data_IF_938958518869
#
_entry.id   IF_938958518869
#
_cell.length_a   1.000
_cell.length_b   1.000
_cell.length_c   1.000
_cell.angle_alpha   90.00
_cell.angle_beta   90.00
_cell.angle_gamma   90.00
#
_symmetry.space_group_name_H-M   'P 1'
#
loop_
_entity.id
_entity.type
_entity.pdbx_description
1 polymer ?
#
# COMPACT_ATOMS: atom_id res chain seq x y z
N UNK A 1 19.70 -13.32 6.04
CA UNK A 1 18.25 -13.43 5.61
C UNK A 1 17.54 -13.04 4.46
N UNK A 2 17.08 -13.84 3.38
CA UNK A 2 16.77 -13.35 2.29
C UNK A 2 15.41 -12.85 2.06
N UNK A 3 15.62 -11.08 1.73
CA UNK A 3 14.15 -10.47 1.07
C UNK A 3 14.31 -10.53 0.00
N UNK A 4 13.09 -10.87 -0.66
CA UNK A 4 12.41 -10.70 -2.18
C UNK A 4 11.62 -9.72 -2.67
N UNK A 5 11.59 -8.87 -2.93
CA UNK A 5 10.26 -8.10 -3.36
C UNK A 5 9.63 -8.45 -5.21
N UNK A 6 8.86 -8.69 -5.14
CA UNK A 6 8.43 -9.57 -6.87
C UNK A 6 7.26 -9.03 -6.90
N UNK A 7 6.98 -8.64 -8.14
CA UNK A 7 5.63 -8.09 -8.97
C UNK A 7 4.63 -8.61 -8.92
N UNK A 8 3.48 -8.04 -8.66
CA UNK A 8 2.45 -8.96 -8.43
C UNK A 8 1.82 -9.43 -9.63
N UNK A 9 1.52 -10.72 -10.22
CA UNK A 9 0.82 -11.39 -11.23
C UNK A 9 -0.24 -11.99 -10.74
N UNK A 10 -1.83 -11.40 -11.31
CA UNK A 10 -3.00 -11.99 -11.74
C UNK A 10 -3.26 -13.39 -10.97
N UNK A 11 -2.08 -14.83 -10.89
CA UNK A 11 -2.14 -15.60 -10.30
C UNK A 11 -1.75 -15.32 -8.53
N UNK A 12 -1.48 -14.56 -7.91
CA UNK A 12 -1.03 -13.78 -6.96
C UNK A 12 -2.29 -13.71 -6.06
N UNK A 13 -3.42 -13.12 -6.64
CA UNK A 13 -4.85 -12.24 -6.20
C UNK A 13 -4.93 -13.25 -4.94
N UNK A 14 -5.41 -14.43 -4.79
CA UNK A 14 -5.99 -15.55 -3.39
C UNK A 14 -4.70 -15.31 -2.28
N UNK A 15 -3.04 -15.11 -2.50
CA UNK A 15 -2.57 -15.01 -1.76
C UNK A 15 -2.45 -13.68 -1.46
N UNK A 16 -2.15 -12.67 -1.99
CA UNK A 16 -2.41 -11.40 -1.73
C UNK A 16 -3.88 -10.66 -0.92
N UNK A 17 -4.85 -11.44 -1.14
CA UNK A 17 -6.04 -11.11 -0.58
C UNK A 17 -5.77 -11.86 1.14
N UNK A 18 -5.35 -13.06 0.98
CA UNK A 18 -4.77 -13.76 2.58
C UNK A 18 -3.98 -12.98 3.51
N UNK A 19 -2.88 -12.69 2.67
CA UNK A 19 -1.47 -11.65 3.64
C UNK A 19 -2.48 -10.42 3.87
N UNK A 20 -3.23 -9.83 3.02
CA UNK A 20 -3.94 -8.37 3.70
C UNK A 20 -4.29 -8.70 4.56
N UNK A 21 -5.67 -9.60 4.71
CA UNK A 21 -6.74 -9.93 5.91
C UNK A 21 -5.55 -10.48 7.04
N UNK A 22 -4.55 -11.16 6.87
CA UNK A 22 -3.69 -11.33 8.55
C UNK A 22 -2.81 -10.32 8.55
N UNK A 23 -2.55 -9.49 7.54
CA UNK A 23 -1.97 -8.08 8.27
C UNK A 23 -2.73 -7.04 8.73
N UNK A 24 -3.97 -7.10 8.61
CA UNK A 24 -4.63 -6.28 9.13
C UNK A 24 -5.77 -6.66 10.66
N UNK A 25 -5.20 -8.61 11.06
CA UNK A 25 -5.98 -8.99 11.94
C UNK A 25 -5.81 -8.64 13.31
N UNK A 26 -6.83 -8.25 14.27
CA UNK A 26 -6.04 -7.65 15.62
C UNK A 26 -5.15 -6.55 16.29
N UNK A 27 -4.92 -5.83 14.65
CA UNK A 27 -3.97 -4.79 14.67
C UNK A 27 -4.56 -3.44 14.74
N UNK A 28 -5.45 -3.45 13.74
CA UNK A 28 -6.44 -2.60 13.56
C UNK A 28 -7.73 -2.39 13.80
N UNK A 29 -8.76 -1.55 13.73
CA UNK A 29 -10.01 -1.32 13.57
C UNK A 29 -10.86 -2.28 13.24
N UNK A 30 -11.79 -3.13 13.88
CA UNK A 30 -12.59 -4.11 12.87
C UNK A 30 -13.38 -4.09 11.67
N UNK A 31 -14.11 -2.35 11.50
CA UNK A 31 -14.44 -1.70 10.72
C UNK A 31 -13.21 -1.67 9.31
N UNK A 32 -12.00 -1.64 9.11
CA UNK A 32 -10.65 -1.63 8.51
C UNK A 32 -11.46 -1.93 7.05
N UNK A 33 -11.10 -1.51 5.97
CA UNK A 33 -11.35 -2.63 4.77
C UNK A 33 -10.40 -3.99 3.87
N UNK A 34 -9.36 -3.90 5.12
CA UNK A 34 -8.81 -4.66 4.76
C UNK A 34 -8.82 -6.07 5.36
N UNK A 35 -9.42 -5.81 6.24
CA UNK A 35 -10.08 -7.49 6.71
C UNK A 35 -11.45 -7.63 5.84
N UNK A 36 -11.58 -7.19 4.86
CA UNK A 36 -12.51 -7.69 4.06
C UNK A 36 -12.47 -7.82 2.92
N UNK A 37 -10.46 -8.02 2.12
CA UNK A 37 -9.80 -8.31 1.35
C UNK A 37 -10.49 -9.32 0.90
N UNK A 38 -10.98 -9.49 -0.51
CA UNK A 38 -10.95 -10.74 -1.20
C UNK A 38 -10.23 -10.66 -2.61
N UNK A 39 -10.26 -11.33 -2.99
CA UNK A 39 -8.83 -12.02 -4.30
C UNK A 39 -9.86 -12.01 -5.51
N UNK A 40 -10.85 -11.11 -5.72
CA UNK A 40 -11.58 -10.59 -6.75
C UNK A 40 -11.44 -9.08 -7.19
N UNK A 41 -11.50 -8.61 -6.03
CA UNK A 41 -10.69 -7.40 -5.47
C UNK A 41 -9.58 -6.98 -5.96
N UNK A 42 -8.52 -7.85 -5.39
CA UNK A 42 -7.62 -7.72 -5.70
C UNK A 42 -7.32 -8.29 -7.13
N UNK A 43 -7.50 -9.04 -7.37
CA UNK A 43 -7.80 -9.35 -9.05
C UNK A 43 -7.92 -7.88 -9.64
N UNK A 44 -8.83 -7.35 -9.26
CA UNK A 44 -9.31 -5.81 -10.27
C UNK A 44 -8.02 -5.06 -10.01
N UNK A 45 -7.55 -4.47 -8.89
CA UNK A 45 -6.88 -3.89 -8.72
C UNK A 45 -5.24 -4.05 -9.32
N UNK A 46 -4.68 -5.29 -9.53
CA UNK A 46 -3.75 -5.69 -10.42
C UNK A 46 -4.07 -5.40 -11.62
N UNK A 47 -5.03 -5.17 -12.57
CA UNK A 47 -5.33 -5.45 -13.63
C UNK A 47 -4.94 -3.58 -13.55
N UNK A 48 -5.81 -2.99 -13.23
CA UNK A 48 -5.98 -1.32 -13.36
C UNK A 48 -4.88 -0.99 -12.53
N UNK A 49 -3.75 -1.30 -11.74
CA UNK A 49 -2.73 -0.55 -10.99
C UNK A 49 -1.87 -1.75 -11.21
N UNK A 50 -1.41 -2.25 -10.19
CA UNK A 50 -0.28 -2.98 -10.22
C UNK A 50 -0.12 -3.30 -8.48
N UNK A 51 1.28 -4.02 -7.76
CA UNK A 51 1.07 -4.42 -6.90
C UNK A 51 2.92 -5.28 -6.85
N UNK A 52 3.24 -5.78 -5.43
CA UNK A 52 4.65 -5.95 -4.90
C UNK A 52 3.98 -6.86 -3.94
N UNK A 53 4.68 -8.62 -3.93
CA UNK A 53 4.65 -9.35 -2.96
C UNK A 53 6.02 -9.40 -1.91
N UNK A 54 6.01 -9.22 -1.10
CA UNK A 54 7.59 -9.45 -0.33
C UNK A 54 7.39 -10.96 0.58
N UNK A 55 8.78 -11.19 0.09
CA UNK A 55 8.94 -12.92 0.59
C UNK A 55 10.17 -12.80 1.16
N UNK A 56 10.77 -13.43 2.46
CA UNK A 56 11.41 -13.45 3.09
C UNK A 56 11.39 -14.85 3.50
N UNK A 57 13.16 -15.24 2.84
CA UNK A 57 13.83 -16.58 2.71
C UNK A 57 12.33 -17.65 2.33
N UNK A 58 11.93 -17.01 0.79
CA UNK A 58 10.62 -17.24 0.42
C UNK A 58 9.50 -17.88 0.34
N UNK A 59 9.04 -17.30 1.91
CA UNK A 59 7.68 -17.32 2.71
C UNK A 59 7.33 -15.99 2.55
N UNK A 60 5.95 -16.00 2.04
CA UNK A 60 5.23 -14.29 1.78
C UNK A 60 5.04 -14.05 3.08
N UNK A 61 5.38 -12.58 3.13
CA UNK A 61 4.89 -11.73 4.36
C UNK A 61 4.68 -10.40 4.24
N UNK A 62 4.23 -10.25 3.11
CA UNK A 62 3.37 -8.61 2.90
C UNK A 62 3.82 -8.63 1.35
N UNK A 63 2.38 -7.07 1.48
CA UNK A 63 1.95 -7.31 0.10
C UNK A 63 1.55 -5.50 0.03
N UNK A 64 2.07 -4.79 -1.26
CA UNK A 64 1.79 -3.75 -1.72
C UNK A 64 0.63 -3.40 -2.97
N UNK A 65 -0.21 -2.99 -2.87
CA UNK A 65 -0.65 -2.48 -4.50
C UNK A 65 -1.03 -0.79 -4.58
N UNK A 66 -1.03 0.02 -5.73
CA UNK A 66 -1.08 0.91 -6.32
C UNK A 66 -2.60 0.46 -7.34
N UNK A 67 -2.73 2.03 -7.24
CA UNK A 67 -3.70 2.19 -8.28
C UNK A 67 -4.11 4.03 -9.28
N UNK A 68 -3.58 4.31 -10.54
CA UNK A 68 -4.19 5.63 -11.11
C UNK A 68 -5.05 5.86 -10.29
N UNK A 69 -4.93 7.29 -10.45
CA UNK A 69 -6.41 8.06 -10.19
C UNK A 69 -6.85 8.16 -11.88
N UNK A 70 -8.44 8.32 -11.90
CA UNK A 70 -8.97 8.34 -13.24
C UNK A 70 -8.99 9.33 -13.74
N UNK A 71 -8.91 10.27 -12.95
CA UNK A 71 -8.83 11.60 -13.69
C UNK A 71 -7.26 12.00 -14.52
N UNK A 72 -6.29 11.60 -13.51
CA UNK A 72 -4.98 11.97 -13.84
C UNK A 72 -3.91 10.62 -13.52
N UNK A 73 -3.88 10.01 -14.47
CA UNK A 73 -3.50 8.66 -14.37
C UNK A 73 -1.65 8.54 -14.06
N UNK A 74 -1.31 9.50 -14.41
CA UNK A 74 0.26 9.82 -14.29
C UNK A 74 0.31 9.80 -12.30
N UNK A 75 -0.76 10.31 -11.48
CA UNK A 75 -1.30 10.26 -10.14
C UNK A 75 -1.54 8.55 -9.69
N UNK A 76 -0.67 7.94 -8.95
CA UNK A 76 -0.76 6.89 -8.19
C UNK A 76 -1.19 6.63 -6.52
N UNK A 77 -2.40 6.15 -6.66
CA UNK A 77 -2.43 6.06 -4.89
C UNK A 77 -1.93 4.65 -3.96
N UNK A 78 -1.22 4.92 -3.49
CA UNK A 78 -0.83 3.44 -2.55
C UNK A 78 -1.94 2.82 -1.78
N UNK A 79 -2.29 1.91 -2.08
CA UNK A 79 -2.78 0.69 -0.89
C UNK A 79 -2.58 -0.45 -0.45
N UNK A 80 -3.31 -0.40 0.68
CA UNK A 80 -3.27 -1.92 1.32
C UNK A 80 -1.52 -2.58 1.17
N UNK A 81 -0.52 -1.28 1.83
CA UNK A 81 0.78 -1.71 2.70
C UNK A 81 0.65 -2.67 3.83
N UNK A 82 0.59 -3.89 3.87
CA UNK A 82 1.03 -4.45 4.64
C UNK A 82 1.95 -5.51 5.20
N UNK A 83 2.67 -5.49 6.06
CA UNK A 83 3.42 -7.06 6.64
C UNK A 83 3.09 -7.87 7.57
N UNK A 84 3.13 -8.98 7.64
CA UNK A 84 2.44 -9.85 8.92
C UNK A 84 2.97 -9.59 9.88
N UNK A 85 1.61 -9.70 10.68
CA UNK A 85 2.36 -9.36 12.34
C UNK A 85 3.80 -9.79 12.76
N UNK A 86 4.06 -11.25 12.55
CA UNK A 86 4.98 -11.97 13.07
C UNK A 86 6.33 -11.11 12.72
N UNK A 87 6.42 -10.73 11.06
CA UNK A 87 7.46 -10.06 10.36
C UNK A 87 7.75 -8.60 10.68
N UNK A 88 6.90 -7.77 11.79
CA UNK A 88 6.89 -6.49 12.34
C UNK A 88 8.20 -6.41 12.95
N UNK A 89 8.83 -4.57 12.87
CA UNK A 89 9.76 -4.49 13.56
C UNK A 89 11.10 -5.06 12.61
N UNK A 90 11.16 -5.38 11.62
CA UNK A 90 12.10 -5.87 10.63
C UNK A 90 12.25 -4.68 9.29
N UNK A 91 12.00 -3.57 9.22
CA UNK A 91 11.81 -2.63 8.41
C UNK A 91 11.19 -3.56 6.91
N UNK A 92 10.58 -4.01 6.87
CA UNK A 92 10.18 -5.01 5.42
C UNK A 92 9.01 -4.04 4.99
N UNK A 93 8.37 -3.44 5.33
CA UNK A 93 7.10 -2.29 4.96
C UNK A 93 8.22 -1.40 3.83
N UNK A 94 9.47 -0.60 4.77
CA UNK A 94 10.66 0.49 3.91
C UNK A 94 10.39 -0.28 2.16
N UNK A 95 10.79 -1.80 2.10
CA UNK A 95 11.21 -2.42 0.83
C UNK A 95 10.25 -2.42 0.35
N UNK A 96 8.88 -2.53 0.14
CA UNK A 96 7.82 -3.14 -0.34
C UNK A 96 7.48 -1.09 -0.50
N UNK A 97 7.72 0.18 -0.41
CA UNK A 97 7.58 1.01 -0.40
C UNK A 97 8.52 1.88 -1.43
N UNK A 98 9.38 1.47 -0.85
CA UNK A 98 10.46 2.01 -2.10
C UNK A 98 10.27 1.37 -3.64
N UNK A 99 10.04 -0.03 -3.54
CA UNK A 99 9.64 -0.70 -4.70
C UNK A 99 8.53 -0.06 -5.35
N UNK A 100 7.68 0.58 -4.71
CA UNK A 100 6.49 1.12 -5.37
C UNK A 100 6.93 2.96 -6.00
N UNK A 101 8.41 3.19 -5.25
CA UNK A 101 8.53 4.43 -5.48
C UNK A 101 9.79 4.51 -6.99
N UNK A 102 10.27 3.21 -6.96
CA UNK A 102 10.91 2.35 -7.91
C UNK A 102 10.15 2.31 -9.07
N UNK A 103 9.21 1.82 -9.18
CA UNK A 103 8.05 1.55 -10.14
C UNK A 103 7.38 2.47 -10.65
N UNK A 104 7.15 3.19 -9.96
CA UNK A 104 6.63 4.64 -9.78
C UNK A 104 7.56 5.90 -11.03
N UNK A 105 9.02 5.87 -10.51
CA UNK A 105 9.83 6.76 -11.36
C UNK A 105 9.77 6.40 -12.89
N UNK A 106 10.12 4.51 -12.74
CA UNK A 106 10.17 3.95 -13.93
C UNK A 106 9.05 4.12 -14.84
N UNK A 107 7.72 4.60 -14.52
CA UNK A 107 6.72 4.68 -15.15
C UNK A 107 6.05 5.86 -15.35
N UNK A 108 6.91 6.86 -15.25
CA UNK A 108 6.89 8.12 -15.58
C UNK A 108 5.87 8.60 -14.69
N UNK A 109 5.56 8.55 -13.48
CA UNK A 109 4.69 8.58 -12.76
C UNK A 109 4.79 10.66 -11.76
N UNK A 110 4.16 11.13 -11.83
CA UNK A 110 4.82 12.50 -11.36
C UNK A 110 4.51 12.65 -9.59
N UNK A 111 3.66 11.81 -9.08
CA UNK A 111 3.19 12.36 -7.82
C UNK A 111 2.28 11.02 -6.87
N UNK A 112 3.06 10.76 -5.91
CA UNK A 112 2.07 9.16 -4.98
C UNK A 112 1.42 9.98 -4.44
N UNK A 113 0.57 9.06 -4.01
CA UNK A 113 -0.69 9.11 -2.41
C UNK A 113 -0.82 7.89 -2.06
N UNK A 114 -1.08 8.17 -0.63
CA UNK A 114 -1.19 7.49 0.35
C UNK A 114 -2.28 8.11 1.76
N UNK A 115 -3.14 7.41 2.07
CA UNK A 115 -3.65 7.53 3.20
C UNK A 115 -3.15 6.98 4.27
N UNK A 116 -3.13 7.83 5.77
CA UNK A 116 -2.84 7.52 6.88
C UNK A 116 -4.27 7.20 7.64
N UNK A 117 -4.60 5.98 8.50
CA UNK A 117 -5.71 5.97 9.67
C UNK A 117 -5.11 7.07 10.21
N UNK A 118 -6.17 7.36 10.97
CA UNK A 118 -6.18 8.60 12.30
C UNK A 118 -5.43 7.88 13.61
N UNK A 119 -6.13 6.55 13.57
CA UNK A 119 -5.41 5.80 14.51
C UNK A 119 -4.27 5.11 14.87
N UNK A 120 -3.18 5.24 13.37
CA UNK A 120 -1.71 5.41 13.05
C UNK A 120 -1.47 6.49 13.15
N UNK A 121 -0.68 6.98 14.06
CA UNK A 121 -0.27 8.92 13.92
C UNK A 121 1.49 8.07 13.57
N UNK A 122 1.91 7.28 14.36
CA UNK A 122 3.44 7.01 13.78
C UNK A 122 3.82 6.57 12.60
N UNK A 123 2.64 6.72 11.47
CA UNK A 123 2.84 6.06 10.10
C UNK A 123 3.20 7.62 9.59
N UNK A 124 2.66 8.64 10.11
CA UNK A 124 3.40 10.07 9.42
C UNK A 124 4.67 10.14 9.55
N UNK A 125 5.03 9.53 10.44
CA UNK A 125 6.63 9.97 10.85
C UNK A 125 7.18 9.00 10.09
N UNK A 126 6.97 7.82 9.57
CA UNK A 126 7.12 6.74 8.49
C UNK A 126 7.49 7.29 7.31
N UNK A 127 6.34 7.92 6.87
CA UNK A 127 6.52 8.03 5.26
C UNK A 127 6.92 9.51 5.13
N UNK A 128 6.80 10.79 5.86
CA UNK A 128 8.11 11.54 6.20
C UNK A 128 9.21 11.48 5.75
N UNK A 129 9.90 10.17 6.44
CA UNK A 129 11.26 9.90 6.11
C UNK A 129 11.78 9.19 4.93
N UNK A 130 10.27 9.13 4.26
CA UNK A 130 10.46 8.71 2.52
C UNK A 130 10.27 9.80 1.64
N UNK A 131 9.97 11.33 2.00
CA UNK A 131 9.69 12.55 0.94
C UNK A 131 8.17 12.31 1.00
N UNK A 132 7.00 12.06 1.79
CA UNK A 132 6.13 12.01 1.67
C UNK A 132 5.59 13.46 2.85
N UNK A 133 4.52 14.11 2.33
CA UNK A 133 4.23 15.47 3.26
C UNK A 133 2.95 15.30 3.36
N UNK A 134 1.76 16.03 4.62
CA UNK A 134 0.64 15.98 4.83
C UNK A 134 0.22 16.91 3.43
N UNK A 135 -1.33 16.66 2.95
CA UNK A 135 -1.64 17.12 1.67
C UNK A 135 -3.61 17.35 2.39
N UNK A 136 -3.65 17.94 3.32
CA UNK A 136 -4.76 18.23 3.47
C UNK A 136 -5.97 18.87 2.84
N UNK A 137 -5.80 19.17 1.93
CA UNK A 137 -6.72 19.74 0.61
C UNK A 137 -6.96 18.42 -0.30
N UNK A 138 -6.37 17.56 -0.07
CA UNK A 138 -6.51 16.01 -1.18
C UNK A 138 -7.54 14.94 0.01
N UNK A 139 -8.53 14.96 -1.00
CA UNK A 139 -9.34 13.22 -0.55
C UNK A 139 -8.43 12.07 -1.20
N UNK A 140 -8.62 11.28 -0.23
CA UNK A 140 -8.39 9.89 -0.98
C UNK A 140 -9.41 9.12 -1.49
N UNK A 141 -8.89 8.95 -2.65
CA UNK A 141 -10.13 8.32 -3.36
C UNK A 141 -10.94 6.84 -3.38
N UNK A 142 -10.05 6.27 -2.48
CA UNK A 142 -10.38 5.04 -1.87
C UNK A 142 -10.89 4.44 -0.50
N UNK A 143 -11.22 5.79 0.48
CA UNK A 143 -11.51 6.43 1.55
C UNK A 143 -12.74 5.27 2.10
N UNK A 144 -12.35 4.51 3.19
CA UNK A 144 -13.61 3.95 3.53
C UNK A 144 -14.78 4.52 4.65
N UNK A 145 -15.77 4.56 3.94
CA UNK A 145 -17.14 5.83 4.50
C UNK A 145 -17.24 4.83 6.11
N UNK A 146 -16.98 3.66 6.58
CA UNK A 146 -16.92 3.54 7.90
C UNK A 146 -16.51 4.24 9.14
N UNK A 147 -15.29 5.13 8.15
CA UNK A 147 -14.40 5.30 9.15
C UNK A 147 -13.89 6.76 9.16
N UNK A 148 -13.57 7.62 10.15
CA UNK A 148 -13.10 9.25 10.14
C UNK A 148 -12.05 8.90 8.64
N UNK A 149 -12.43 10.23 8.09
CA UNK A 149 -11.20 10.51 6.89
C UNK A 149 -10.46 10.61 7.31
N UNK A 150 -8.99 9.57 6.28
CA UNK A 150 -7.84 9.84 6.92
C UNK A 150 -7.19 10.48 6.46
N UNK A 151 -5.61 10.91 7.31
CA UNK A 151 -4.49 12.20 6.64
C UNK A 151 -4.28 11.58 5.37
N UNK A 152 -3.84 12.25 4.50
CA UNK A 152 -3.24 11.90 3.08
C UNK A 152 -2.54 12.20 2.50
N UNK A 153 -1.58 11.79 2.01
CA UNK A 153 0.16 12.54 2.36
C UNK A 153 0.20 12.46 0.85
N UNK A 154 1.26 12.95 0.16
CA UNK A 154 1.79 13.13 -1.29
C UNK A 154 3.22 13.08 -1.02
N UNK A 155 3.64 12.45 -2.24
CA UNK A 155 5.05 12.65 -2.43
C UNK A 155 5.55 13.19 -4.11
N UNK A 156 5.76 14.28 -4.54
CA UNK A 156 5.81 14.72 -5.68
C UNK A 156 7.41 13.94 -6.43
N UNK A 157 7.34 13.43 -7.23
CA UNK A 157 8.49 12.52 -7.87
C UNK A 157 9.19 13.34 -9.15
N UNK A 158 8.34 14.35 -9.78
CA UNK A 158 8.81 14.87 -11.04
C UNK A 158 8.64 16.23 -10.71
N UNK A 159 9.20 17.57 -11.09
CA UNK A 159 9.14 18.65 -11.12
C UNK A 159 8.24 19.38 -12.39
#
# INVERSE_FOLDING_TARGET
MGILVRPAESGDARLIADLTRAAWAGKVAVTSSGHRETAVRVSQDLRAGGGFTLLLDDVPAGSVRWLPLDAEPDIWEILRMGVLPEYRGGNLSQHLLEAVIHQALESDVTELRLAVRTDQPRLLDFYTAFGFELAPELEYSHANPLEPAPHVMRRCLRR
#
